data_IF_197053519161
#
_entry.id   IF_197053519161
#
_cell.length_a   1.000
_cell.length_b   1.000
_cell.length_c   1.000
_cell.angle_alpha   90.00
_cell.angle_beta   90.00
_cell.angle_gamma   90.00
#
_symmetry.space_group_name_H-M   'P 1'
#
loop_
_entity.id
_entity.type
_entity.pdbx_description
1 polymer ?
#
# COMPACT_ATOMS: atom_id res chain seq x y z
N UNK A 1 -13.00 -27.39 -4.99
CA UNK A 1 -12.18 -26.28 -4.55
C UNK A 1 -13.43 -25.91 -3.66
N UNK A 2 -13.74 -25.28 -2.31
CA UNK A 2 -14.30 -25.02 -2.04
C UNK A 2 -14.25 -23.08 -2.54
N UNK A 3 -14.94 -22.29 -2.71
CA UNK A 3 -15.19 -20.92 -3.10
C UNK A 3 -14.61 -20.07 -1.37
N UNK A 4 -13.91 -19.60 -1.75
CA UNK A 4 -13.20 -18.61 -0.49
C UNK A 4 -14.50 -17.92 -0.31
N UNK A 5 -15.32 -18.00 0.96
CA UNK A 5 -16.66 -17.02 1.29
C UNK A 5 -15.93 -16.10 1.60
N UNK A 6 -16.70 -14.97 1.71
CA UNK A 6 -16.37 -13.74 1.85
C UNK A 6 -17.66 -13.80 3.36
N UNK A 7 -18.54 -14.95 3.90
CA UNK A 7 -18.74 -14.81 5.31
C UNK A 7 -17.97 -14.94 6.39
N UNK A 8 -16.24 -15.02 6.16
CA UNK A 8 -15.19 -14.60 7.15
C UNK A 8 -15.28 -13.20 7.80
N UNK A 9 -15.21 -12.34 6.93
CA UNK A 9 -15.66 -10.89 6.85
C UNK A 9 -16.53 -10.47 8.02
N UNK A 10 -15.87 -9.45 8.67
CA UNK A 10 -17.23 -8.60 9.58
C UNK A 10 -17.48 -7.43 8.74
N UNK A 11 -18.36 -7.12 8.19
CA UNK A 11 -18.99 -6.19 7.50
C UNK A 11 -18.88 -4.90 8.58
N UNK A 12 -18.49 -3.60 8.09
CA UNK A 12 -17.89 -2.43 8.79
C UNK A 12 -18.55 -1.29 8.47
N UNK A 13 -18.64 -0.08 8.95
CA UNK A 13 -18.66 1.66 8.72
C UNK A 13 -17.84 2.62 8.00
N UNK A 14 -16.71 1.56 8.79
CA UNK A 14 -15.63 2.49 8.35
C UNK A 14 -14.02 2.15 8.76
N UNK A 15 -13.36 2.42 8.01
CA UNK A 15 -11.81 2.04 8.53
C UNK A 15 -11.29 1.94 9.35
N UNK A 16 -10.71 0.89 10.11
CA UNK A 16 -10.18 1.37 11.63
C UNK A 16 -8.51 0.29 11.47
N UNK A 17 -8.09 0.30 13.09
CA UNK A 17 -6.92 -0.30 12.88
C UNK A 17 -7.77 -1.39 13.71
N UNK A 18 -7.30 -2.90 13.09
CA UNK A 18 -8.23 -4.05 13.43
C UNK A 18 -7.81 -4.75 14.43
N UNK A 19 -7.48 -4.49 15.71
CA UNK A 19 -6.63 -5.55 17.04
C UNK A 19 -7.77 -6.78 17.20
N UNK A 20 -8.56 -7.33 16.44
CA UNK A 20 -9.27 -8.11 16.61
C UNK A 20 -8.88 -9.75 15.96
N UNK A 21 -8.88 -10.60 15.74
CA UNK A 21 -8.51 -11.83 14.83
C UNK A 21 -9.35 -11.95 13.70
N UNK A 22 -10.44 -11.33 13.63
CA UNK A 22 -11.43 -11.06 12.51
C UNK A 22 -10.96 -10.35 11.76
N UNK A 23 -10.63 -10.46 9.98
CA UNK A 23 -11.36 -9.61 9.10
C UNK A 23 -12.13 -8.88 9.06
N UNK A 24 -12.08 -7.53 8.63
CA UNK A 24 -12.89 -6.16 8.29
C UNK A 24 -13.51 -6.54 6.72
N UNK A 25 -14.38 -6.04 6.47
CA UNK A 25 -14.88 -5.57 5.33
C UNK A 25 -15.49 -4.13 5.22
N UNK A 26 -15.16 -3.10 4.45
CA UNK A 26 -15.68 -2.01 4.34
C UNK A 26 -16.22 -1.58 3.00
N UNK A 27 -17.93 -1.03 3.03
CA UNK A 27 -17.84 -0.49 1.48
C UNK A 27 -17.93 0.64 1.50
N UNK A 28 -16.53 1.53 0.26
CA UNK A 28 -16.75 2.89 0.31
C UNK A 28 -15.64 3.33 -0.88
N UNK A 29 -16.14 4.45 -1.43
CA UNK A 29 -15.45 4.86 -2.22
C UNK A 29 -13.83 5.43 -2.29
N UNK A 30 -12.79 4.76 -3.45
CA UNK A 30 -11.61 4.92 -3.16
C UNK A 30 -11.39 6.19 -2.32
N UNK A 31 -11.92 7.74 -2.65
CA UNK A 31 -11.09 8.50 -2.20
C UNK A 31 -11.76 8.65 -0.53
N UNK A 32 -12.85 8.29 -0.50
CA UNK A 32 -13.12 8.52 1.21
C UNK A 32 -12.39 7.43 2.15
N UNK A 33 -12.16 6.24 1.55
CA UNK A 33 -11.06 5.22 2.02
C UNK A 33 -9.47 5.84 2.29
N UNK A 34 -9.07 6.38 1.17
CA UNK A 34 -7.75 7.30 1.16
C UNK A 34 -7.70 8.21 2.61
N UNK A 35 -8.65 9.24 2.15
CA UNK A 35 -9.09 9.85 3.61
C UNK A 35 -8.98 9.49 4.93
N UNK A 36 -9.92 8.78 5.79
CA UNK A 36 -9.78 7.62 6.33
C UNK A 36 -8.43 6.65 6.91
N UNK A 37 -7.71 6.58 5.92
CA UNK A 37 -6.68 5.80 5.90
C UNK A 37 -5.29 6.66 6.32
N UNK A 38 -5.66 7.75 5.80
CA UNK A 38 -4.18 9.27 6.13
C UNK A 38 -4.75 9.77 7.76
N UNK A 39 -6.22 9.57 7.44
CA UNK A 39 -6.36 10.30 9.23
C UNK A 39 -6.32 8.90 10.41
N UNK A 40 -6.07 7.61 10.26
CA UNK A 40 -5.50 6.58 10.81
C UNK A 40 -4.16 6.60 11.19
N UNK A 41 -3.50 7.01 9.87
CA UNK A 41 -2.08 7.11 10.12
C UNK A 41 -0.97 8.20 10.73
N UNK A 42 -2.04 9.39 11.09
CA UNK A 42 -2.04 10.66 12.14
C UNK A 42 -2.23 10.07 13.26
N UNK A 43 -3.43 9.12 14.04
CA UNK A 43 -3.55 9.19 14.75
C UNK A 43 -3.52 7.71 15.51
N UNK A 44 -2.99 6.71 15.06
CA UNK A 44 -2.98 5.18 15.27
C UNK A 44 -1.28 5.47 15.71
N UNK A 45 -1.08 4.27 16.33
CA UNK A 45 0.43 3.57 17.10
C UNK A 45 0.53 2.79 16.67
N UNK A 46 0.28 1.76 15.13
CA UNK A 46 0.16 0.42 15.27
C UNK A 46 0.07 0.69 13.13
N UNK A 47 0.89 -0.58 12.65
CA UNK A 47 0.43 -0.35 11.01
C UNK A 47 -0.52 -1.37 11.16
N UNK A 48 -1.04 -1.11 9.28
CA UNK A 48 -2.05 -2.20 8.98
C UNK A 48 -1.97 -2.07 7.95
N UNK A 49 -3.08 -3.28 6.99
CA UNK A 49 -3.08 -3.42 5.57
C UNK A 49 -4.25 -3.59 5.32
N UNK A 50 -4.52 -2.81 4.34
CA UNK A 50 -6.03 -2.91 3.77
C UNK A 50 -5.75 -3.16 1.96
N UNK A 51 -6.89 -3.47 1.71
CA UNK A 51 -7.21 -4.17 0.14
C UNK A 51 -8.61 -2.89 -0.26
N UNK A 52 -7.88 -2.61 -1.31
CA UNK A 52 -9.12 -1.74 -2.30
C UNK A 52 -9.17 -2.73 -3.43
N UNK A 53 -10.78 -3.30 -3.65
CA UNK A 53 -11.04 -3.61 -4.87
C UNK A 53 -12.03 -3.16 -5.30
N UNK A 54 -12.08 -1.90 -6.66
CA UNK A 54 -13.13 -1.85 -7.63
C UNK A 54 -13.17 -2.34 -8.60
N UNK A 55 -14.21 -3.58 -9.08
CA UNK A 55 -14.64 -4.18 -10.18
C UNK A 55 -15.94 -5.15 -10.22
N UNK A 56 -16.13 -5.77 -10.92
CA UNK A 56 -17.00 -6.48 -11.15
C UNK A 56 -17.31 -7.46 -10.45
N UNK A 57 -17.78 -8.81 -9.75
CA UNK A 57 -17.74 -9.82 -8.68
C UNK A 57 -17.85 -10.74 -10.16
N UNK A 58 -17.59 -12.25 -9.62
CA UNK A 58 -18.05 -13.60 -10.31
C UNK A 58 -19.81 -13.82 -10.42
N UNK A 59 -20.27 -12.84 -10.07
CA UNK A 59 -22.32 -13.09 -9.79
C UNK A 59 -22.13 -11.64 -11.00
N UNK A 60 -21.25 -10.53 -11.34
CA UNK A 60 -21.43 -10.05 -12.16
C UNK A 60 -21.63 -8.52 -11.57
N UNK A 61 -21.83 -8.47 -10.49
CA UNK A 61 -22.19 -6.94 -9.40
C UNK A 61 -21.33 -6.33 -9.64
N UNK A 62 -20.85 -5.05 -9.91
CA UNK A 62 -20.18 -3.81 -9.34
C UNK A 62 -19.68 -3.48 -8.22
N UNK A 63 -18.99 -4.16 -7.51
CA UNK A 63 -18.35 -3.90 -6.32
C UNK A 63 -16.81 -2.89 -6.00
N UNK A 64 -17.50 -1.92 -4.77
CA UNK A 64 -16.54 -1.28 -4.46
C UNK A 64 -16.53 -1.35 -2.82
N UNK A 65 -14.99 -2.25 -2.35
CA UNK A 65 -14.85 -2.51 -1.11
C UNK A 65 -13.28 -1.90 -0.69
N UNK A 66 -13.36 -1.97 0.59
CA UNK A 66 -11.94 -2.58 1.28
C UNK A 66 -11.50 -3.06 2.07
N UNK A 67 -11.00 -4.35 1.81
CA UNK A 67 -10.77 -6.03 2.81
C UNK A 67 -9.47 -5.93 3.67
N UNK A 68 -9.37 -5.42 5.00
CA UNK A 68 -8.49 -5.71 5.97
C UNK A 68 -7.77 -7.05 5.88
N UNK A 69 -6.64 -7.05 5.94
CA UNK A 69 -5.69 -8.22 5.50
C UNK A 69 -4.15 -8.32 6.32
N UNK A 70 -4.19 -7.18 6.80
CA UNK A 70 -3.26 -7.41 8.03
C UNK A 70 -3.06 -8.71 8.81
N UNK A 71 -1.85 -9.11 9.32
CA UNK A 71 -1.45 -9.86 10.43
C UNK A 71 -0.30 -9.47 11.12
N UNK A 72 -0.36 -10.12 12.30
CA UNK A 72 0.91 -9.07 12.69
C UNK A 72 1.17 -8.18 13.28
N UNK A 73 0.37 -7.12 13.37
CA UNK A 73 0.25 -5.61 13.48
C UNK A 73 1.30 -5.22 14.63
N UNK A 74 1.80 -4.37 14.37
CA UNK A 74 2.72 -3.72 15.72
C UNK A 74 3.22 -2.08 15.22
N UNK A 75 3.76 -2.02 16.02
CA UNK A 75 4.28 -0.10 15.91
C UNK A 75 5.28 -0.47 14.48
N UNK A 76 5.47 -0.55 14.09
CA UNK A 76 6.65 -1.11 13.17
C UNK A 76 6.91 -1.88 11.84
N UNK A 77 6.00 -2.84 12.33
CA UNK A 77 5.52 -3.88 11.62
C UNK A 77 3.88 -4.41 10.95
N UNK A 78 3.46 -4.42 10.10
CA UNK A 78 2.89 -5.11 9.50
C UNK A 78 2.89 -6.24 8.38
N UNK A 79 2.26 -7.34 8.56
CA UNK A 79 2.30 -8.49 7.68
C UNK A 79 1.07 -8.98 6.77
N UNK A 80 1.36 -9.50 6.25
CA UNK A 80 -0.13 -10.56 5.79
C UNK A 80 0.61 -12.07 5.17
N UNK A 81 -0.51 -12.89 5.06
CA UNK A 81 -0.65 -13.99 4.94
C UNK A 81 -0.73 -13.76 3.08
N UNK A 82 -0.16 -14.33 1.81
CA UNK A 82 -0.45 -14.25 0.14
C UNK A 82 -1.91 -14.54 0.24
N UNK A 83 -2.02 -15.96 1.20
CA UNK A 83 -3.24 -16.57 1.09
C UNK A 83 -4.28 -15.83 0.85
N UNK A 84 -4.50 -15.04 2.00
CA UNK A 84 -5.49 -14.03 2.54
C UNK A 84 -6.03 -13.32 1.35
N UNK A 85 -4.50 -12.86 0.15
CA UNK A 85 -4.81 -11.84 -0.58
C UNK A 85 -5.22 -12.55 -1.64
N UNK A 86 -4.79 -13.99 -1.84
CA UNK A 86 -5.32 -14.88 -3.04
C UNK A 86 -7.09 -15.55 -2.96
N UNK A 87 -7.34 -15.48 -1.88
CA UNK A 87 -8.97 -15.40 -1.11
C UNK A 87 -9.69 -14.76 -2.09
N UNK A 88 -9.66 -13.48 -1.60
CA UNK A 88 -9.81 -11.93 -2.26
C UNK A 88 -9.70 -12.28 -3.55
N UNK A 89 -8.58 -12.22 -3.92
CA UNK A 89 -8.55 -12.04 -5.73
C UNK A 89 -9.38 -13.15 -6.10
N UNK A 90 -9.84 -14.50 -5.84
CA UNK A 90 -10.53 -15.31 -6.48
C UNK A 90 -12.06 -15.01 -6.70
N UNK A 91 -12.50 -14.26 -5.58
CA UNK A 91 -14.05 -13.78 -5.81
C UNK A 91 -14.33 -12.38 -6.86
N UNK A 92 -13.42 -12.22 -7.36
CA UNK A 92 -13.27 -11.23 -8.62
C UNK A 92 -12.61 -12.06 -9.82
N UNK A 93 -12.34 -13.05 -9.94
CA UNK A 93 -11.62 -14.01 -10.58
C UNK A 93 -12.47 -14.20 -12.01
N UNK A 94 -13.13 -14.02 -12.58
CA UNK A 94 -14.21 -13.85 -13.34
C UNK A 94 -15.26 -12.23 -13.64
N UNK A 95 -14.07 -11.33 -13.16
CA UNK A 95 -14.88 -9.85 -13.33
C UNK A 95 -13.97 -9.59 -14.66
N UNK A 96 -14.58 -8.45 -15.20
CA UNK A 96 -14.07 -7.46 -16.07
C UNK A 96 -13.50 -6.58 -15.58
N UNK A 97 -12.33 -6.04 -15.78
CA UNK A 97 -11.05 -4.88 -15.57
C UNK A 97 -11.82 -4.31 -14.16
N UNK A 98 -10.30 -5.25 -13.09
CA UNK A 98 -10.19 -4.88 -11.64
C UNK A 98 -9.31 -3.96 -11.31
N UNK A 99 -9.47 -3.09 -10.36
CA UNK A 99 -8.51 -1.88 -9.99
C UNK A 99 -8.10 -2.67 -8.45
N UNK A 100 -7.17 -2.87 -8.34
CA UNK A 100 -6.53 -3.48 -6.96
C UNK A 100 -5.38 -2.72 -6.41
N UNK A 101 -5.80 -1.98 -5.51
CA UNK A 101 -4.59 -1.34 -4.60
C UNK A 101 -4.30 -2.11 -2.91
N UNK A 102 -3.00 -2.19 -2.59
CA UNK A 102 -2.57 -2.57 -1.56
C UNK A 102 -2.27 -1.28 -0.89
N UNK A 103 -2.78 -1.35 0.54
CA UNK A 103 -2.32 0.05 1.51
C UNK A 103 -1.97 -0.29 2.53
N UNK A 104 -0.60 -0.38 2.98
CA UNK A 104 0.16 -0.02 4.16
C UNK A 104 0.02 1.47 4.83
N UNK A 105 -0.10 1.06 6.20
CA UNK A 105 -0.25 2.17 7.42
C UNK A 105 0.84 2.53 7.69
N UNK A 106 1.60 3.90 7.58
CA UNK A 106 2.76 3.83 9.13
C UNK A 106 2.01 5.21 9.69
N UNK A 107 2.04 4.43 10.47
CA UNK A 107 1.76 5.49 12.11
C UNK A 107 2.73 6.44 12.22
N UNK A 108 2.37 8.38 12.21
CA UNK A 108 3.11 8.91 12.79
C UNK A 108 2.82 9.30 14.50
N UNK A 109 2.25 8.56 15.64
CA UNK A 109 1.86 8.77 16.62
C UNK A 109 2.99 8.34 17.40
N UNK A 110 4.04 6.98 17.09
CA UNK A 110 4.83 6.49 17.89
C UNK A 110 5.98 6.91 17.86
N UNK A 111 6.13 7.72 16.75
CA UNK A 111 7.64 7.89 16.42
C UNK A 111 7.94 9.47 16.82
N UNK A 112 9.61 9.14 17.37
CA UNK A 112 10.09 10.70 17.65
C UNK A 112 10.60 11.49 16.19
N UNK A 113 10.78 12.74 16.65
CA UNK A 113 11.06 13.71 15.67
C UNK A 113 12.38 13.08 14.67
N UNK A 114 13.04 12.42 15.41
CA UNK A 114 14.59 12.26 14.74
C UNK A 114 14.33 10.85 13.65
N UNK A 115 13.01 10.25 14.35
CA UNK A 115 12.58 8.66 12.96
C UNK A 115 11.36 9.42 12.24
N UNK A 116 11.01 10.68 12.29
CA UNK A 116 9.97 11.23 11.24
C UNK A 116 10.05 10.63 9.65
N UNK A 117 11.23 10.92 9.52
CA UNK A 117 11.34 10.42 8.09
C UNK A 117 11.48 9.24 7.90
N UNK A 118 11.65 8.08 8.66
CA UNK A 118 11.62 6.85 7.99
C UNK A 118 9.98 6.24 8.25
N UNK A 119 8.59 7.25 8.84
CA UNK A 119 7.46 6.16 8.39
C UNK A 119 6.53 7.20 7.20
N UNK A 120 7.65 8.50 7.24
CA UNK A 120 7.16 9.51 6.01
C UNK A 120 7.45 9.17 5.17
N UNK A 121 8.43 8.01 4.49
CA UNK A 121 8.62 7.71 3.21
C UNK A 121 8.45 6.21 3.12
N UNK A 122 8.79 5.35 2.51
CA UNK A 122 8.28 4.00 1.64
C UNK A 122 9.81 3.75 2.24
N UNK A 123 9.86 2.69 2.43
CA UNK A 123 11.31 1.41 3.31
C UNK A 123 11.78 0.53 2.13
N UNK A 124 12.62 0.11 2.27
CA UNK A 124 12.91 -1.23 1.16
C UNK A 124 12.05 -2.34 1.23
N UNK A 125 11.53 -2.99 2.49
CA UNK A 125 10.78 -3.47 2.51
C UNK A 125 9.40 -3.70 2.28
N UNK A 126 9.00 -1.99 2.14
CA UNK A 126 7.40 -1.71 1.37
C UNK A 126 7.95 -2.19 -0.11
N UNK A 127 9.29 -1.21 -0.91
CA UNK A 127 9.45 -1.56 -2.53
C UNK A 127 9.26 -3.10 -2.30
N UNK A 128 9.72 -4.31 -1.44
CA UNK A 128 9.79 -5.16 -1.71
C UNK A 128 8.34 -5.61 -2.02
N UNK A 129 7.70 -5.43 -0.73
CA UNK A 129 6.08 -5.64 -0.97
C UNK A 129 5.75 -5.42 -2.57
N UNK A 130 5.55 -4.21 -2.72
CA UNK A 130 5.01 -3.94 -4.28
C UNK A 130 5.36 -4.94 -4.92
N UNK A 131 6.72 -5.38 -5.36
CA UNK A 131 6.79 -6.35 -5.89
C UNK A 131 6.36 -7.65 -6.28
N UNK A 132 6.31 -7.94 -4.81
CA UNK A 132 6.06 -9.41 -4.35
C UNK A 132 4.09 -9.49 -4.71
N UNK A 133 3.96 -8.47 -4.32
CA UNK A 133 1.76 -8.19 -4.41
C UNK A 133 2.09 -7.71 -6.08
N UNK A 134 2.63 -7.55 -6.88
CA UNK A 134 2.54 -7.39 -7.97
C UNK A 134 2.25 -8.16 -9.06
N UNK A 135 3.32 -9.24 -8.44
CA UNK A 135 3.60 -10.38 -8.88
C UNK A 135 2.23 -11.52 -8.51
N UNK A 136 2.36 -11.61 -7.45
CA UNK A 136 1.06 -12.93 -7.00
C UNK A 136 -0.09 -12.31 -7.99
N UNK A 137 -0.47 -10.56 -8.33
CA UNK A 137 -1.60 -10.43 -9.05
C UNK A 137 -1.71 -10.54 -10.12
N UNK A 138 -0.53 -10.19 -11.01
CA UNK A 138 -0.22 -10.74 -12.17
C UNK A 138 -0.15 -12.22 -12.59
N UNK A 139 -0.20 -12.90 -11.64
CA UNK A 139 0.19 -14.84 -11.94
C UNK A 139 -1.37 -14.99 -11.92
N UNK A 140 -2.13 -14.16 -11.48
CA UNK A 140 -3.92 -14.91 -11.17
C UNK A 140 -4.21 -14.42 -12.80
N UNK A 141 -3.65 -13.87 -13.31
CA UNK A 141 -4.08 -14.11 -14.89
C UNK A 141 -5.27 -13.09 -15.19
N UNK A 142 -5.61 -11.85 -14.01
CA UNK A 142 -6.46 -10.98 -14.88
C UNK A 142 -5.97 -9.91 -15.56
N UNK A 143 -7.18 -9.11 -16.02
CA UNK A 143 -6.86 -7.67 -16.63
C UNK A 143 -7.16 -6.83 -15.22
N UNK A 144 -5.76 -6.58 -14.29
CA UNK A 144 -6.20 -5.92 -13.36
C UNK A 144 -5.21 -5.06 -13.48
N UNK A 145 -5.34 -3.55 -13.07
CA UNK A 145 -4.71 -2.67 -12.83
C UNK A 145 -4.31 -2.35 -11.19
N UNK A 146 -3.27 -2.52 -10.95
CA UNK A 146 -2.56 -2.98 -9.53
C UNK A 146 -1.34 -1.74 -9.08
N UNK A 147 -1.85 -1.05 -7.73
CA UNK A 147 -0.44 -0.52 -7.29
C UNK A 147 -0.41 -0.95 -5.96
N UNK A 148 1.22 -0.50 -5.34
CA UNK A 148 1.14 -0.96 -3.90
C UNK A 148 1.43 0.43 -3.41
N UNK A 149 0.53 0.65 -2.10
CA UNK A 149 0.59 2.06 -1.34
C UNK A 149 0.79 1.94 0.20
N UNK A 150 1.52 3.21 -0.08
CA UNK A 150 2.51 3.42 1.27
C UNK A 150 1.41 4.60 1.56
N UNK A 151 0.75 4.86 3.13
CA UNK A 151 -0.02 5.36 3.62
C UNK A 151 0.77 6.30 4.47
N UNK A 152 0.88 7.42 4.52
CA UNK A 152 1.72 8.77 5.92
C UNK A 152 0.90 9.61 6.04
N UNK A 153 1.27 10.38 7.53
CA UNK A 153 0.39 11.00 7.61
C UNK A 153 -0.04 12.17 6.91
N UNK A 154 1.23 12.61 5.92
CA UNK A 154 1.29 13.82 4.70
C UNK A 154 0.66 13.04 3.39
N UNK A 155 0.12 12.04 3.46
CA UNK A 155 -0.33 11.65 1.87
C UNK A 155 -0.03 10.22 1.75
N UNK A 156 -0.05 9.73 0.27
CA UNK A 156 0.19 8.59 0.23
C UNK A 156 0.98 8.57 -1.07
N UNK A 157 2.13 7.36 -1.37
CA UNK A 157 2.74 6.61 -2.16
C UNK A 157 1.73 5.68 -2.97
N UNK A 158 2.20 5.88 -4.60
CA UNK A 158 1.84 5.13 -5.32
C UNK A 158 2.90 3.99 -6.07
N UNK A 159 3.38 2.87 -5.72
CA UNK A 159 4.38 2.39 -6.20
C UNK A 159 3.24 1.16 -7.54
N UNK A 160 3.53 1.97 -9.04
CA UNK A 160 3.47 0.72 -10.02
C UNK A 160 4.03 0.17 -11.12
N UNK A 161 3.96 -0.78 -11.04
CA UNK A 161 5.13 -1.44 -11.78
C UNK A 161 4.49 -1.88 -13.71
N UNK A 162 5.70 -1.71 -14.47
CA UNK A 162 5.11 -1.44 -15.65
C UNK A 162 5.03 -3.78 -15.76
N UNK A 163 3.96 -3.60 -17.04
CA UNK A 163 3.64 -5.13 -17.60
C UNK A 163 5.31 -5.75 -18.15
N UNK A 164 6.00 -5.05 -18.60
CA UNK A 164 7.43 -5.42 -19.31
C UNK A 164 8.20 -5.97 -17.84
N UNK A 165 8.52 -5.02 -16.65
CA UNK A 165 8.89 -5.86 -15.14
C UNK A 165 8.07 -6.95 -15.25
N UNK A 166 6.87 -7.11 -15.10
CA UNK A 166 6.09 -8.42 -14.88
C UNK A 166 6.55 -9.75 -15.48
N UNK A 167 6.73 -9.28 -16.87
CA UNK A 167 6.92 -10.07 -17.74
C UNK A 167 8.55 -11.23 -17.94
N UNK A 168 9.65 -10.20 -16.97
CA UNK A 168 10.73 -10.71 -17.12
C UNK A 168 11.18 -11.96 -17.05
N UNK A 169 12.12 -12.52 -17.36
CA UNK A 169 12.29 -13.94 -16.28
C UNK A 169 12.96 -13.63 -15.09
N UNK A 170 12.87 -14.79 -14.10
CA UNK A 170 12.68 -14.55 -12.84
C UNK A 170 14.48 -13.62 -11.75
N UNK A 171 14.80 -14.45 -12.83
CA UNK A 171 16.44 -13.66 -12.51
C UNK A 171 16.38 -11.97 -12.91
N UNK A 172 16.26 -11.63 -14.44
CA UNK A 172 16.28 -10.34 -14.89
C UNK A 172 15.16 -9.53 -13.31
N UNK A 173 13.96 -10.15 -13.65
CA UNK A 173 13.09 -9.60 -12.39
C UNK A 173 13.72 -9.19 -10.78
N UNK A 174 14.44 -10.20 -10.46
CA UNK A 174 15.21 -10.00 -8.96
C UNK A 174 16.34 -9.06 -9.14
N UNK A 175 16.82 -9.00 -9.95
CA UNK A 175 17.79 -7.75 -10.22
C UNK A 175 17.59 -6.88 -10.35
N UNK A 176 16.46 -6.59 -11.29
CA UNK A 176 15.73 -5.12 -11.09
C UNK A 176 15.17 -4.76 -9.90
N UNK A 177 13.95 -5.83 -9.09
CA UNK A 177 14.01 -5.44 -7.16
C UNK A 177 14.70 -4.97 -6.63
N UNK A 178 16.09 -5.95 -7.04
CA UNK A 178 16.75 -5.68 -5.76
C UNK A 178 17.41 -4.10 -6.51
N UNK A 179 18.03 -3.36 -7.53
CA UNK A 179 18.18 -2.53 -7.75
C UNK A 179 17.88 -1.56 -7.06
N UNK A 180 16.21 -1.47 -7.46
CA UNK A 180 15.29 -0.53 -7.14
C UNK A 180 15.26 0.08 -5.59
N UNK A 181 15.33 -1.32 -4.98
CA UNK A 181 15.05 -1.80 -3.15
C UNK A 181 16.66 -1.14 -2.95
N UNK A 182 17.67 -1.26 -2.90
CA UNK A 182 19.03 -0.43 -3.26
C UNK A 182 19.10 0.62 -2.89
N UNK A 183 18.62 1.97 -4.28
CA UNK A 183 18.09 2.71 -4.37
C UNK A 183 17.04 3.54 -3.85
N UNK A 184 16.27 2.74 -3.50
CA UNK A 184 15.24 3.54 -1.66
C UNK A 184 16.24 3.37 -0.58
N UNK A 185 17.10 2.44 -0.25
CA UNK A 185 17.66 2.39 1.24
C UNK A 185 18.76 3.47 0.63
N UNK A 186 19.19 3.62 -0.37
CA UNK A 186 20.31 5.05 -0.58
C UNK A 186 19.83 6.25 -0.14
N UNK A 187 18.18 6.30 -1.25
CA UNK A 187 17.69 8.02 -0.70
C UNK A 187 17.59 7.94 0.50
N UNK A 188 16.90 6.95 1.39
CA UNK A 188 16.28 7.20 2.64
C UNK A 188 17.68 7.57 3.49
N UNK A 189 18.64 7.25 3.11
CA UNK A 189 19.82 7.45 4.25
C UNK A 189 19.84 8.78 3.91
N UNK A 190 19.91 9.54 2.35
CA UNK A 190 20.12 11.08 2.51
C UNK A 190 18.87 11.97 3.35
N UNK A 191 17.77 11.43 3.67
CA UNK A 191 16.50 12.32 3.81
C UNK A 191 17.04 12.26 5.55
N UNK A 192 18.01 11.64 6.24
CA UNK A 192 18.58 12.30 7.48
C UNK A 192 18.58 13.68 8.06
N UNK A 193 18.09 13.72 9.32
CA UNK A 193 16.66 14.54 9.48
C UNK A 193 16.90 15.57 9.00
N UNK A 194 16.24 15.99 7.88
CA UNK A 194 16.38 17.29 6.92
C UNK A 194 15.67 18.39 8.07
N UNK A 195 15.91 19.25 8.18
CA UNK A 195 15.04 20.47 8.04
C UNK A 195 13.40 20.58 8.37
N UNK A 196 12.82 19.61 7.13
CA UNK A 196 11.52 19.19 7.13
C UNK A 196 10.78 18.43 8.28
N UNK A 197 11.54 17.03 8.57
CA UNK A 197 10.71 16.16 9.25
C UNK A 197 11.05 16.77 10.84
N UNK A 198 12.45 17.64 10.70
CA UNK A 198 12.53 18.32 12.62
C UNK A 198 11.28 19.10 12.76
N UNK A 199 11.00 19.86 11.97
CA UNK A 199 9.87 20.91 12.02
C UNK A 199 8.43 20.64 12.17
N UNK A 200 8.59 19.30 11.76
CA UNK A 200 7.38 18.52 12.28
C UNK A 200 5.81 19.12 11.25
N UNK A 201 6.52 20.23 10.03
CA UNK A 201 5.25 20.65 9.20
C UNK A 201 4.97 19.76 8.51
N UNK A 202 3.81 19.57 8.32
CA UNK A 202 2.96 18.79 7.25
C UNK A 202 3.27 19.15 5.82
N UNK A 203 3.34 19.92 5.71
CA UNK A 203 3.37 21.00 4.28
C UNK A 203 5.28 20.80 3.90
N UNK A 204 5.93 21.56 4.79
CA UNK A 204 7.35 20.99 4.47
C UNK A 204 7.90 19.65 4.01
N UNK A 205 7.00 18.56 5.02
CA UNK A 205 6.98 16.84 4.97
C UNK A 205 6.77 16.35 3.55
N UNK A 206 5.11 17.16 3.14
CA UNK A 206 4.58 16.70 2.08
C UNK A 206 5.40 17.10 0.53
N UNK A 207 5.92 18.28 0.76
CA UNK A 207 7.17 18.45 -0.29
C UNK A 207 8.61 18.00 -0.38
N UNK A 208 9.09 17.39 0.38
CA UNK A 208 10.00 16.84 0.57
C UNK A 208 9.64 15.41 0.27
N UNK A 209 8.29 14.39 0.72
CA UNK A 209 7.56 13.59 -0.06
C UNK A 209 7.98 13.43 -1.21
N UNK A 210 7.33 14.72 -1.61
CA UNK A 210 6.90 14.64 -3.62
C UNK A 210 8.31 14.79 -4.07
N UNK A 211 9.54 15.09 -3.40
CA UNK A 211 10.51 15.30 -4.07
C UNK A 211 10.96 14.10 -4.05
N UNK A 212 10.98 13.02 -3.12
CA UNK A 212 11.31 11.63 -3.09
C UNK A 212 11.04 11.29 -3.84
N UNK A 213 9.57 10.89 -4.23
CA UNK A 213 9.06 10.10 -5.01
C UNK A 213 9.38 10.54 -6.26
N UNK A 214 9.31 12.09 -6.77
CA UNK A 214 10.06 12.31 -8.00
C UNK A 214 11.76 11.67 -8.14
N UNK A 215 12.37 11.53 -7.67
CA UNK A 215 13.84 10.61 -7.33
C UNK A 215 13.95 9.31 -7.62
N UNK A 216 13.07 8.71 -7.06
CA UNK A 216 12.48 7.17 -7.51
C UNK A 216 11.81 7.10 -8.73
N UNK A 217 10.80 7.87 -8.85
CA UNK A 217 10.38 8.06 -10.35
C UNK A 217 11.31 8.11 -11.64
N UNK A 218 12.25 8.30 -11.01
CA UNK A 218 12.96 8.14 -13.16
C UNK A 218 13.75 6.96 -12.76
N UNK A 219 13.30 4.99 -12.52
CA UNK A 219 13.22 4.29 -12.70
C UNK A 219 12.45 3.89 -13.69
N UNK A 220 12.99 3.65 -15.23
CA UNK A 220 12.57 2.88 -16.23
C UNK A 220 11.77 1.86 -15.17
N UNK A 221 10.48 1.83 -16.06
CA UNK A 221 9.25 0.37 -15.54
C UNK A 221 9.30 0.53 -14.26
N UNK A 222 9.60 1.10 -12.97
CA UNK A 222 9.27 1.03 -11.42
C UNK A 222 8.35 2.55 -11.61
N UNK A 223 7.08 3.37 -11.42
CA UNK A 223 6.44 4.24 -11.08
C UNK A 223 6.26 4.46 -9.74
N UNK A 224 7.09 5.67 -9.08
CA UNK A 224 6.76 6.13 -7.25
C UNK A 224 5.79 7.22 -7.68
N UNK A 225 4.44 7.46 -7.01
CA UNK A 225 4.12 9.23 -7.14
C UNK A 225 3.79 8.91 -5.97
N UNK A 226 3.97 10.57 -5.23
CA UNK A 226 2.95 10.87 -3.88
C UNK A 226 1.82 11.75 -4.13
N UNK A 227 0.75 11.31 -3.46
CA UNK A 227 -0.17 12.44 -3.29
C UNK A 227 -0.28 12.93 -1.77
N UNK A 228 -0.55 14.33 -2.40
CA UNK A 228 -0.62 15.04 -0.68
C UNK A 228 -2.41 15.47 -0.08
N UNK A 229 -2.42 15.44 0.76
CA UNK A 229 -3.34 14.64 2.09
C UNK A 229 -3.28 16.10 2.83
N UNK A 230 -2.97 17.11 2.73
CA UNK A 230 -2.63 18.06 3.50
C UNK A 230 -3.78 18.82 3.96
N UNK A 231 -4.89 19.23 4.79
CA UNK A 231 -5.70 19.38 5.49
C UNK A 231 -5.34 20.73 5.71
N UNK A 232 -6.73 21.80 5.37
CA UNK A 232 -6.14 23.32 5.71
C UNK A 232 -6.27 23.55 7.32
#
# INVERSE_FOLDING_TARGET
MSTPSVSQYLVKTALRVNTSSEHEVVAMNRRAGEEQLVALARSSEVEEIWIYIEGTNAVGQKVTNWYEIGTEERKTRAEYENEILLDILLLFQDGFETQISVYHIHPQKSVSLASRAKVETPSPEDVNQAFDDARIISEVGFNVTFDHRIVTGTGIYKASLSKEVLQQPEEEFENYRDHVVSRTNTFRKFLSPTTAYVSGNDRDIAVQNQSFAKALSQEPLFWLSFETFVMP
#
